data_IF_186575089628
#
_entry.id   IF_186575089628
#
_cell.length_a   1.000
_cell.length_b   1.000
_cell.length_c   1.000
_cell.angle_alpha   90.00
_cell.angle_beta   90.00
_cell.angle_gamma   90.00
#
_symmetry.space_group_name_H-M   'P 1'
#
loop_
_entity.id
_entity.type
_entity.pdbx_description
1 polymer ?
#
# COMPACT_ATOMS: atom_id res chain seq x y z
N UNK A 1 1.98 9.53 -19.15
CA UNK A 1 2.52 8.67 -18.00
C UNK A 1 1.33 6.91 -18.80
N UNK A 2 2.53 6.65 -19.59
CA UNK A 2 1.54 5.15 -19.62
C UNK A 2 2.11 3.96 -18.60
N UNK A 3 0.97 3.39 -18.64
CA UNK A 3 0.79 2.62 -17.18
C UNK A 3 1.71 1.31 -17.51
N UNK A 4 2.40 0.75 -16.67
CA UNK A 4 3.06 -0.14 -17.02
C UNK A 4 2.65 -1.34 -17.12
N UNK A 5 1.21 -1.31 -16.90
CA UNK A 5 0.37 -2.29 -17.57
C UNK A 5 0.10 -2.86 -19.23
N UNK A 6 0.86 -1.42 -19.79
CA UNK A 6 0.64 -1.53 -21.32
C UNK A 6 2.04 -1.99 -21.44
N UNK A 7 3.21 -1.38 -21.29
CA UNK A 7 4.65 -2.35 -21.24
C UNK A 7 4.20 -3.98 -21.00
N UNK A 8 3.91 -4.07 -19.89
CA UNK A 8 3.91 -5.62 -19.94
C UNK A 8 2.62 -6.34 -20.83
N UNK A 9 2.30 -6.26 -21.65
CA UNK A 9 1.36 -6.58 -22.35
C UNK A 9 1.83 -6.71 -23.60
N UNK A 10 2.76 -5.21 -24.13
CA UNK A 10 3.78 -5.20 -25.21
C UNK A 10 4.79 -6.35 -25.22
N UNK A 11 5.73 -6.46 -23.66
CA UNK A 11 6.31 -7.59 -23.50
C UNK A 11 6.25 -8.73 -24.00
N UNK A 12 4.94 -8.97 -23.31
CA UNK A 12 3.97 -10.48 -23.62
C UNK A 12 3.90 -10.40 -25.58
N UNK A 13 3.23 -9.96 -26.15
CA UNK A 13 3.13 -9.99 -27.65
C UNK A 13 4.72 -9.75 -28.01
N UNK A 14 5.41 -9.06 -27.69
CA UNK A 14 7.19 -9.35 -28.07
C UNK A 14 7.61 -10.27 -28.58
N UNK A 15 7.80 -11.04 -27.12
CA UNK A 15 8.41 -12.28 -26.95
C UNK A 15 7.45 -13.41 -28.05
N UNK A 16 6.25 -13.47 -28.67
CA UNK A 16 5.69 -14.26 -29.60
C UNK A 16 5.89 -13.87 -30.90
N UNK A 17 6.86 -12.40 -31.11
CA UNK A 17 6.88 -11.86 -32.12
C UNK A 17 5.43 -11.25 -32.79
N UNK A 18 4.78 -10.21 -32.18
CA UNK A 18 3.57 -9.32 -32.88
C UNK A 18 3.77 -8.39 -32.58
N UNK A 19 4.35 -7.51 -32.30
CA UNK A 19 4.34 -6.33 -31.98
C UNK A 19 4.92 -5.52 -33.59
N UNK A 20 4.36 -4.49 -33.56
CA UNK A 20 5.09 -3.69 -34.85
C UNK A 20 6.69 -3.17 -34.36
N UNK A 21 7.17 -2.52 -35.66
CA UNK A 21 8.65 -1.65 -35.22
C UNK A 21 8.30 -0.61 -34.32
N UNK A 22 7.47 0.00 -34.58
CA UNK A 22 7.46 1.48 -33.60
C UNK A 22 6.91 1.63 -31.81
N UNK A 23 5.77 0.09 -31.71
CA UNK A 23 5.76 -0.35 -30.33
C UNK A 23 7.24 -1.47 -29.94
N UNK A 24 7.39 -1.68 -30.80
CA UNK A 24 8.92 -2.59 -29.98
C UNK A 24 10.03 -1.35 -29.74
N UNK A 25 10.51 -0.23 -30.80
CA UNK A 25 11.15 0.64 -29.95
C UNK A 25 10.38 1.34 -28.75
N UNK A 26 9.10 2.03 -28.76
CA UNK A 26 8.74 2.62 -27.57
C UNK A 26 8.63 1.37 -26.12
N UNK A 27 9.01 0.27 -26.59
CA UNK A 27 9.18 -0.78 -25.20
C UNK A 27 10.58 -0.83 -24.95
N UNK A 28 11.57 -0.74 -26.21
CA UNK A 28 13.02 -0.48 -25.55
C UNK A 28 13.51 0.63 -24.79
N UNK A 29 12.52 1.68 -25.30
CA UNK A 29 12.87 2.93 -24.47
C UNK A 29 12.35 2.93 -23.01
N UNK A 30 11.29 2.29 -22.83
CA UNK A 30 10.61 1.77 -21.45
C UNK A 30 11.39 1.04 -20.43
N UNK A 31 12.08 -0.42 -21.32
CA UNK A 31 12.58 -1.27 -20.37
C UNK A 31 14.36 -0.86 -19.93
N UNK A 32 14.51 0.09 -20.81
CA UNK A 32 15.99 0.84 -20.28
C UNK A 32 15.61 1.87 -18.89
N UNK A 33 14.80 2.20 -18.50
CA UNK A 33 13.90 2.96 -17.49
C UNK A 33 13.44 2.26 -16.30
N UNK A 34 12.65 1.31 -16.90
CA UNK A 34 11.46 0.10 -16.08
C UNK A 34 12.38 -1.37 -15.43
N UNK A 35 12.74 -1.36 -14.25
CA UNK A 35 13.12 -2.48 -14.46
C UNK A 35 12.28 -3.66 -13.90
N UNK A 36 10.75 -3.26 -13.73
CA UNK A 36 9.98 -4.66 -13.18
C UNK A 36 9.31 -4.59 -14.92
N UNK A 37 9.35 -3.59 -15.61
CA UNK A 37 8.82 -4.17 -17.30
C UNK A 37 10.16 -5.02 -18.23
N UNK A 38 11.45 -4.57 -17.25
CA UNK A 38 12.94 -5.38 -17.81
C UNK A 38 12.48 -6.98 -17.06
N UNK A 39 12.05 -7.13 -16.34
CA UNK A 39 11.81 -7.92 -16.01
C UNK A 39 10.63 -8.85 -16.05
N UNK A 40 9.40 -8.65 -16.42
CA UNK A 40 8.34 -9.34 -17.13
C UNK A 40 9.12 -9.50 -19.00
N UNK A 41 9.93 -8.50 -19.50
CA UNK A 41 10.35 -8.63 -21.06
C UNK A 41 11.22 -10.15 -20.86
N UNK A 42 12.11 -10.29 -19.78
CA UNK A 42 12.76 -11.75 -20.06
C UNK A 42 12.12 -12.44 -19.51
N UNK A 43 11.06 -12.80 -18.70
CA UNK A 43 10.74 -13.79 -18.26
C UNK A 43 9.54 -14.71 -19.02
N UNK A 44 8.74 -13.46 -20.16
CA UNK A 44 8.32 -13.90 -21.29
C UNK A 44 9.22 -14.26 -22.24
N UNK A 45 10.12 -13.79 -22.50
CA UNK A 45 11.11 -14.78 -23.58
C UNK A 45 11.80 -15.80 -23.48
N UNK A 46 12.14 -15.93 -22.19
CA UNK A 46 12.53 -17.61 -21.07
C UNK A 46 11.32 -18.33 -21.92
N UNK A 47 10.26 -18.52 -21.59
CA UNK A 47 8.92 -19.04 -21.50
C UNK A 47 8.87 -19.47 -23.13
N UNK A 48 9.17 -18.50 -23.75
CA UNK A 48 8.94 -18.64 -24.95
C UNK A 48 9.99 -19.30 -25.82
N UNK A 49 11.45 -19.20 -25.26
CA UNK A 49 12.68 -20.25 -26.13
C UNK A 49 12.86 -21.30 -25.10
N UNK A 50 12.56 -21.79 -23.59
CA UNK A 50 12.80 -22.88 -22.54
C UNK A 50 11.69 -23.78 -23.10
N UNK A 51 10.57 -23.13 -23.02
CA UNK A 51 9.01 -24.40 -22.64
C UNK A 51 8.30 -24.60 -24.33
N UNK A 52 8.07 -23.70 -25.38
CA UNK A 52 7.90 -23.71 -26.26
C UNK A 52 8.66 -24.80 -27.38
N UNK A 53 9.66 -24.99 -27.44
CA UNK A 53 10.55 -25.94 -28.09
C UNK A 53 10.34 -27.73 -27.57
N UNK A 54 9.85 -27.72 -26.41
CA UNK A 54 9.93 -28.55 -25.65
C UNK A 54 8.14 -29.18 -26.13
N UNK A 55 7.71 -28.45 -26.23
CA UNK A 55 6.39 -28.71 -26.89
C UNK A 55 6.14 -29.33 -28.34
N UNK A 56 7.26 -28.86 -28.99
CA UNK A 56 7.44 -29.43 -30.65
C UNK A 56 8.18 -30.85 -30.91
N UNK A 57 9.35 -30.49 -30.22
CA UNK A 57 9.78 -32.25 -29.76
C UNK A 57 8.96 -33.07 -29.23
N UNK A 58 8.12 -32.99 -28.82
CA UNK A 58 6.78 -34.18 -28.10
C UNK A 58 5.94 -34.53 -29.10
N UNK A 59 5.74 -33.34 -30.03
CA UNK A 59 4.34 -33.86 -31.18
C UNK A 59 5.33 -34.43 -32.10
N UNK A 60 6.80 -34.23 -32.57
CA UNK A 60 6.99 -34.94 -33.32
C UNK A 60 7.60 -36.42 -33.44
N UNK A 61 7.84 -37.14 -32.04
CA UNK A 61 7.82 -38.56 -31.35
C UNK A 61 6.17 -39.14 -31.28
N UNK A 62 5.38 -38.18 -31.09
CA UNK A 62 4.01 -38.69 -31.01
C UNK A 62 3.83 -38.70 -32.15
N UNK A 63 3.92 -37.99 -33.62
CA UNK A 63 3.14 -38.35 -34.78
C UNK A 63 4.08 -39.47 -35.52
N UNK A 64 5.42 -39.76 -35.13
CA UNK A 64 6.33 -40.81 -35.83
C UNK A 64 5.31 -42.14 -35.17
N UNK A 65 5.48 -42.46 -33.89
CA UNK A 65 4.82 -43.39 -33.44
C UNK A 65 3.22 -43.95 -33.98
N UNK A 66 2.29 -42.33 -33.93
CA UNK A 66 1.02 -42.50 -34.72
C UNK A 66 1.34 -43.21 -35.90
N UNK A 67 1.92 -42.64 -36.67
CA UNK A 67 2.25 -43.25 -38.43
C UNK A 67 2.47 -44.82 -38.73
N UNK A 68 3.03 -45.38 -37.40
CA UNK A 68 3.10 -46.91 -37.34
C UNK A 68 2.17 -48.03 -36.77
N UNK A 69 1.34 -47.29 -35.65
CA UNK A 69 0.13 -47.70 -35.38
C UNK A 69 -1.07 -47.35 -35.84
N UNK A 70 -1.92 -47.90 -36.55
CA UNK A 70 -2.84 -47.41 -37.54
C UNK A 70 -3.96 -47.70 -36.81
N UNK A 71 -4.30 -47.16 -35.09
CA UNK A 71 -5.40 -47.11 -34.10
C UNK A 71 -6.24 -46.20 -34.41
N UNK A 72 -6.41 -45.33 -35.19
CA UNK A 72 -6.86 -43.90 -34.90
C UNK A 72 -8.29 -44.17 -35.76
N UNK A 73 -8.73 -45.03 -35.91
CA UNK A 73 -10.22 -45.26 -36.04
C UNK A 73 -11.73 -45.08 -35.46
N UNK A 74 -11.06 -46.22 -33.91
CA UNK A 74 -11.84 -45.88 -32.95
C UNK A 74 -12.47 -44.71 -32.32
N UNK A 75 -11.09 -43.84 -32.07
CA UNK A 75 -11.06 -42.79 -31.25
C UNK A 75 -11.93 -41.48 -31.47
N UNK A 76 -11.06 -41.20 -32.70
CA UNK A 76 -11.60 -40.52 -33.99
C UNK A 76 -13.65 -40.33 -34.01
N UNK A 77 -14.18 -41.41 -34.07
CA UNK A 77 -15.45 -41.91 -33.84
C UNK A 77 -15.80 -42.19 -32.80
N UNK A 78 -15.23 -42.17 -31.51
CA UNK A 78 -16.02 -41.92 -30.11
C UNK A 78 -15.97 -40.02 -29.52
N UNK A 79 -15.06 -39.56 -30.03
CA UNK A 79 -14.90 -38.23 -30.04
C UNK A 79 -16.20 -37.47 -30.44
N UNK A 80 -16.47 -37.77 -32.24
CA UNK A 80 -17.21 -36.98 -33.10
C UNK A 80 -19.03 -37.49 -32.31
N UNK A 81 -19.23 -38.90 -31.87
CA UNK A 81 -20.02 -39.09 -30.83
C UNK A 81 -20.52 -38.61 -29.70
N UNK A 82 -19.37 -38.31 -29.38
CA UNK A 82 -19.70 -37.42 -27.64
C UNK A 82 -19.60 -35.84 -28.12
N UNK A 83 -18.60 -35.57 -28.73
CA UNK A 83 -19.02 -33.98 -29.56
C UNK A 83 -20.54 -33.41 -29.85
N UNK A 84 -21.18 -34.63 -30.71
CA UNK A 84 -22.31 -34.48 -30.80
C UNK A 84 -23.79 -34.80 -29.85
N UNK A 85 -23.35 -35.40 -29.12
CA UNK A 85 -24.17 -35.79 -27.73
C UNK A 85 -23.71 -33.95 -27.23
N UNK A 86 -22.71 -33.44 -27.13
CA UNK A 86 -22.77 -32.12 -26.47
C UNK A 86 -23.44 -30.93 -27.09
N UNK A 87 -23.79 -31.10 -28.63
CA UNK A 87 -24.52 -30.40 -29.25
C UNK A 87 -23.84 -29.28 -30.26
N UNK A 88 -22.16 -30.06 -30.68
CA UNK A 88 -21.31 -29.21 -31.65
C UNK A 88 -21.87 -29.92 -33.22
N UNK A 89 -22.20 -29.05 -33.91
CA UNK A 89 -22.23 -29.58 -35.35
C UNK A 89 -21.25 -29.53 -36.16
N UNK A 90 -20.90 -30.17 -36.92
CA UNK A 90 -19.69 -29.98 -37.55
C UNK A 90 -19.91 -29.73 -39.30
N UNK A 91 -19.31 -29.59 -40.23
CA UNK A 91 -19.02 -29.64 -41.93
C UNK A 91 -19.56 -30.84 -41.91
N UNK A 92 -20.38 -30.53 -43.11
CA UNK A 92 -20.61 -32.03 -44.29
C UNK A 92 -19.32 -32.97 -44.50
N UNK A 93 -18.32 -31.91 -44.54
CA UNK A 93 -16.85 -33.04 -45.18
C UNK A 93 -16.47 -33.78 -44.39
N UNK A 94 -16.35 -33.90 -42.34
CA UNK A 94 -16.59 -34.30 -41.18
C UNK A 94 -17.22 -36.26 -41.83
N UNK A 95 -18.35 -35.88 -42.30
CA UNK A 95 -18.95 -37.16 -42.69
C UNK A 95 -18.86 -38.09 -43.63
N UNK A 96 -18.25 -37.67 -44.58
CA UNK A 96 -17.75 -38.38 -45.53
C UNK A 96 -17.07 -40.27 -45.17
N UNK A 97 -17.78 -40.92 -45.32
CA UNK A 97 -17.63 -42.26 -45.30
C UNK A 97 -16.34 -42.63 -45.97
N UNK A 98 -15.28 -43.04 -45.84
CA UNK A 98 -14.39 -43.98 -46.55
C UNK A 98 -14.57 -44.97 -46.53
N UNK A 99 -15.31 -45.66 -47.62
CA UNK A 99 -15.91 -46.15 -48.92
C UNK A 99 -14.78 -47.36 -48.65
N UNK A 100 -14.14 -48.50 -48.18
CA UNK A 100 -13.29 -49.11 -48.69
C UNK A 100 -13.37 -50.09 -49.58
N UNK A 101 -12.35 -50.38 -50.43
CA UNK A 101 -12.30 -51.43 -51.49
C UNK A 101 -12.35 -52.28 -50.97
N UNK A 102 -13.42 -53.18 -51.38
CA UNK A 102 -13.17 -54.96 -50.91
C UNK A 102 -12.61 -55.51 -52.11
N UNK A 103 -11.36 -56.05 -51.71
CA UNK A 103 -10.46 -56.67 -52.37
C UNK A 103 -11.30 -58.51 -52.61
N UNK A 104 -11.44 -58.74 -53.28
CA UNK A 104 -11.94 -60.51 -53.70
C UNK A 104 -11.22 -61.44 -53.48
N UNK A 105 -11.10 -62.55 -52.27
CA UNK A 105 -10.61 -63.55 -52.40
C UNK A 105 -11.08 -64.96 -53.30
N UNK A 106 -11.05 -64.30 -54.10
CA UNK A 106 -11.39 -65.00 -55.95
C UNK A 106 -10.84 -65.76 -56.13
N UNK A 107 -9.49 -65.87 -56.02
CA UNK A 107 -8.08 -66.07 -57.50
C UNK A 107 -7.40 -67.68 -56.93
N UNK A 108 -7.77 -68.29 -56.46
CA UNK A 108 -7.13 -69.28 -55.86
C UNK A 108 -7.59 -71.02 -56.22
N UNK A 109 -7.61 -71.23 -57.66
CA UNK A 109 -8.50 -72.69 -57.88
C UNK A 109 -8.04 -73.82 -58.68
N UNK A 110 -6.82 -73.35 -59.89
CA UNK A 110 -5.85 -74.70 -60.69
C UNK A 110 -4.67 -75.14 -60.29
N UNK A 111 -4.44 -74.93 -59.06
CA UNK A 111 -2.83 -75.80 -58.51
C UNK A 111 -3.38 -77.38 -57.91
N UNK A 112 -4.93 -77.60 -57.30
CA UNK A 112 -4.93 -79.05 -56.87
C UNK A 112 -5.44 -79.78 -57.61
N UNK A 113 -5.50 -79.68 -59.15
CA UNK A 113 -5.66 -81.04 -59.95
C UNK A 113 -4.92 -81.61 -60.40
N UNK A 114 -3.42 -80.62 -60.38
CA UNK A 114 -1.95 -81.36 -61.15
C UNK A 114 -1.11 -82.39 -60.43
N UNK A 115 -1.55 -82.18 -59.31
CA UNK A 115 -1.19 -82.87 -57.94
C UNK A 115 -1.29 -84.70 -58.07
N UNK A 116 -2.55 -84.76 -58.47
CA UNK A 116 -3.17 -86.11 -58.24
C UNK A 116 -2.81 -87.05 -59.73
N UNK A 117 -2.21 -85.88 -60.58
CA UNK A 117 -1.86 -86.76 -62.04
C UNK A 117 -0.65 -87.53 -62.08
N UNK A 118 0.48 -86.69 -61.41
CA UNK A 118 1.16 -87.37 -61.17
C UNK A 118 2.00 -88.40 -60.28
N UNK A 119 0.99 -88.59 -59.30
CA UNK A 119 1.32 -89.95 -57.99
C UNK A 119 0.78 -91.13 -58.85
N UNK A 120 -0.16 -90.86 -59.95
CA UNK A 120 -0.93 -92.23 -60.50
C UNK A 120 0.38 -93.07 -61.15
N UNK A 121 0.84 -91.87 -61.83
CA UNK A 121 1.77 -92.67 -63.11
C UNK A 121 3.26 -93.29 -62.19
N UNK A 122 3.42 -92.84 -61.06
CA UNK A 122 4.31 -93.53 -60.28
C UNK A 122 4.17 -94.74 -60.04
N UNK A 123 3.06 -94.80 -59.12
CA UNK A 123 2.49 -96.15 -59.35
C UNK A 123 2.15 -97.38 -60.25
N UNK A 124 2.26 -96.75 -61.27
CA UNK A 124 2.16 -97.98 -62.37
C UNK A 124 3.66 -98.07 -63.07
N UNK A 125 4.15 -97.05 -63.05
CA UNK A 125 5.91 -97.36 -63.35
C UNK A 125 6.76 -98.18 -62.23
N UNK A 126 6.27 -98.37 -61.20
CA UNK A 126 6.94 -98.84 -60.06
C UNK A 126 6.44 -100.54 -60.08
N UNK A 127 4.85 -100.87 -60.59
CA UNK A 127 4.28 -102.35 -61.03
C UNK A 127 4.90 -102.38 -61.84
N UNK A 128 5.01 -102.03 -62.91
CA UNK A 128 5.75 -102.72 -63.98
C UNK A 128 7.39 -103.07 -63.84
N UNK A 129 8.03 -102.17 -63.12
CA UNK A 129 9.62 -102.63 -63.00
C UNK A 129 9.50 -103.84 -62.06
N UNK A 130 8.62 -103.77 -60.91
CA UNK A 130 8.76 -104.76 -60.27
C UNK A 130 8.47 -106.27 -60.70
N UNK A 131 7.97 -106.66 -61.84
CA UNK A 131 7.16 -107.54 -62.72
C UNK A 131 8.23 -107.33 -63.66
N UNK A 132 9.04 -106.72 -64.02
CA UNK A 132 9.87 -107.08 -64.98
C UNK A 132 10.84 -107.64 -64.39
N UNK A 133 11.79 -107.75 -63.39
CA UNK A 133 12.56 -108.33 -62.22
C UNK A 133 12.73 -109.41 -62.18
N UNK A 134 11.73 -110.58 -62.05
CA UNK A 134 10.90 -111.98 -61.36
C UNK A 134 11.08 -113.04 -62.83
N UNK A 135 12.19 -112.67 -63.72
CA UNK A 135 12.36 -113.14 -64.82
C UNK A 135 12.71 -113.68 -65.55
N UNK A 136 14.20 -113.85 -64.81
CA UNK A 136 15.59 -114.77 -64.82
C UNK A 136 16.65 -114.54 -63.90
N UNK A 137 16.57 -116.24 -63.39
CA UNK A 137 17.53 -116.37 -62.47
C UNK A 137 18.19 -117.58 -63.05
N UNK A 138 19.55 -117.08 -63.43
CA UNK A 138 20.28 -118.79 -63.86
C UNK A 138 20.86 -118.95 -62.65
N UNK A 139 20.66 -120.39 -62.32
CA UNK A 139 21.43 -120.93 -61.53
C UNK A 139 23.10 -121.35 -61.55
N UNK A 140 23.97 -120.37 -60.29
CA UNK A 140 24.94 -120.64 -60.05
C UNK A 140 25.16 -121.26 -58.92
N UNK A 141 26.81 -122.12 -59.14
CA UNK A 141 27.50 -122.99 -58.56
C UNK A 141 26.84 -122.43 -56.80
N UNK A 142 26.86 -123.50 -55.95
CA UNK A 142 26.38 -122.96 -54.30
C UNK A 142 27.40 -122.45 -53.72
N UNK A 143 29.08 -122.73 -54.11
CA UNK A 143 29.87 -121.62 -53.44
C UNK A 143 30.14 -120.55 -53.71
N UNK A 144 30.06 -120.20 -55.09
CA UNK A 144 29.99 -118.76 -55.51
C UNK A 144 29.12 -118.05 -55.40
N UNK A 145 27.70 -118.26 -55.29
CA UNK A 145 26.72 -117.65 -54.46
C UNK A 145 26.71 -117.58 -52.88
N UNK A 146 27.21 -118.40 -51.77
CA UNK A 146 27.76 -118.20 -50.76
C UNK A 146 28.77 -117.12 -50.93
N UNK A 147 29.99 -116.86 -51.54
CA UNK A 147 30.78 -116.02 -51.30
C UNK A 147 30.69 -114.19 -51.85
N UNK A 148 29.58 -114.53 -52.72
CA UNK A 148 29.10 -113.22 -53.22
C UNK A 148 27.95 -112.84 -52.11
N UNK A 149 27.28 -113.78 -51.33
CA UNK A 149 26.55 -113.65 -50.31
C UNK A 149 27.48 -112.86 -49.15
N UNK A 150 28.36 -113.38 -48.74
CA UNK A 150 29.28 -112.88 -47.46
C UNK A 150 29.72 -111.58 -48.16
N UNK A 151 30.41 -111.43 -49.60
CA UNK A 151 30.84 -110.19 -49.70
C UNK A 151 29.37 -108.82 -50.03
N UNK A 152 28.37 -109.41 -50.12
CA UNK A 152 27.02 -107.99 -50.15
C UNK A 152 26.92 -108.16 -48.48
N UNK A 153 26.79 -108.69 -47.76
CA UNK A 153 26.79 -108.79 -46.48
C UNK A 153 27.81 -108.07 -45.84
N UNK A 154 29.38 -108.08 -46.21
CA UNK A 154 30.26 -107.55 -45.56
C UNK A 154 30.41 -106.30 -46.18
N UNK A 155 29.50 -105.60 -47.41
CA UNK A 155 29.41 -104.57 -48.01
C UNK A 155 28.00 -103.87 -47.42
N UNK A 156 26.76 -104.78 -46.98
CA UNK A 156 25.89 -104.17 -46.13
C UNK A 156 26.12 -103.66 -45.09
N UNK A 157 26.83 -104.59 -44.30
CA UNK A 157 27.68 -103.98 -43.06
C UNK A 157 28.54 -102.94 -43.24
N UNK A 158 29.50 -102.79 -43.94
CA UNK A 158 30.32 -101.05 -44.67
C UNK A 158 28.78 -99.73 -44.30
N UNK A 159 27.68 -100.43 -45.68
CA UNK A 159 26.86 -99.13 -45.72
C UNK A 159 26.04 -99.04 -44.36
N UNK A 160 25.63 -99.85 -43.99
CA UNK A 160 24.94 -99.65 -42.51
C UNK A 160 25.58 -99.10 -41.50
N UNK A 161 27.22 -99.46 -41.12
CA UNK A 161 28.09 -98.60 -40.04
C UNK A 161 27.91 -96.99 -40.86
N UNK A 162 28.25 -97.03 -41.93
CA UNK A 162 28.22 -95.75 -42.85
C UNK A 162 27.16 -94.83 -42.41
N UNK A 163 25.73 -95.66 -42.29
CA UNK A 163 24.66 -94.79 -41.85
C UNK A 163 24.53 -94.64 -40.75
N UNK A 164 25.01 -95.37 -39.87
CA UNK A 164 25.08 -95.28 -38.32
C UNK A 164 25.77 -94.33 -37.88
N UNK A 165 27.31 -93.93 -38.60
CA UNK A 165 27.70 -93.03 -38.48
C UNK A 165 27.42 -91.43 -38.70
N UNK A 166 26.82 -91.63 -40.09
CA UNK A 166 26.19 -90.57 -40.25
C UNK A 166 24.88 -90.12 -39.59
N UNK A 167 23.82 -91.44 -39.13
CA UNK A 167 23.09 -90.54 -37.90
C UNK A 167 23.41 -90.36 -37.13
N UNK A 168 24.45 -90.92 -36.33
CA UNK A 168 24.98 -90.49 -35.23
C UNK A 168 25.63 -89.22 -35.24
N UNK A 169 26.46 -88.69 -35.93
CA UNK A 169 26.81 -86.98 -36.36
C UNK A 169 25.49 -85.88 -36.34
N UNK A 170 24.25 -86.89 -37.29
CA UNK A 170 23.34 -86.15 -37.68
C UNK A 170 22.55 -85.26 -36.02
N UNK A 171 22.82 -86.61 -35.01
CA UNK A 171 22.18 -86.40 -33.61
C UNK A 171 23.21 -85.76 -32.62
N UNK A 172 24.25 -85.55 -33.25
CA UNK A 172 25.78 -84.80 -32.28
C UNK A 172 25.56 -83.39 -32.59
N UNK A 173 24.81 -83.01 -33.56
CA UNK A 173 24.29 -82.16 -34.80
C UNK A 173 23.23 -81.22 -34.01
N UNK A 174 22.36 -82.17 -33.57
CA UNK A 174 20.88 -81.56 -32.98
C UNK A 174 21.08 -81.67 -32.15
N UNK A 175 21.94 -82.12 -30.91
CA UNK A 175 21.75 -82.26 -29.96
C UNK A 175 22.49 -80.87 -29.16
N UNK A 176 23.67 -80.19 -30.53
CA UNK A 176 24.23 -79.11 -30.11
C UNK A 176 23.20 -77.96 -30.26
N UNK A 177 22.93 -77.81 -31.19
CA UNK A 177 21.64 -77.19 -31.80
C UNK A 177 20.58 -77.12 -30.54
N UNK A 178 20.16 -78.13 -29.90
CA UNK A 178 19.06 -77.99 -28.46
C UNK A 178 20.04 -77.37 -27.68
N UNK A 179 21.06 -77.67 -27.02
CA UNK A 179 22.03 -77.44 -26.06
C UNK A 179 22.45 -75.54 -26.31
N UNK A 180 22.26 -74.79 -27.73
CA UNK A 180 22.61 -73.37 -28.04
C UNK A 180 21.00 -72.89 -27.49
N UNK A 181 19.76 -73.59 -27.81
CA UNK A 181 18.59 -73.06 -28.24
C UNK A 181 17.79 -73.18 -26.42
N UNK A 182 18.66 -74.08 -25.69
CA UNK A 182 18.26 -73.86 -24.45
C UNK A 182 19.20 -72.74 -23.82
N UNK A 183 20.35 -72.42 -24.37
CA UNK A 183 21.22 -71.47 -23.62
C UNK A 183 20.22 -70.40 -23.99
N UNK A 184 20.32 -69.93 -25.24
CA UNK A 184 19.34 -68.64 -25.53
C UNK A 184 18.23 -68.90 -24.76
N UNK A 185 17.35 -69.56 -24.56
CA UNK A 185 16.00 -69.92 -23.64
C UNK A 185 16.22 -69.05 -22.41
N UNK A 186 17.16 -69.70 -21.81
CA UNK A 186 17.72 -69.47 -20.10
C UNK A 186 18.23 -67.80 -19.81
N UNK A 187 18.92 -67.61 -21.50
CA UNK A 187 19.40 -66.07 -21.33
C UNK A 187 18.48 -65.13 -21.39
N UNK A 188 17.30 -65.46 -22.50
CA UNK A 188 16.14 -64.71 -22.55
C UNK A 188 15.24 -64.58 -21.39
N UNK A 189 15.22 -65.90 -20.23
CA UNK A 189 14.67 -66.06 -19.70
C UNK A 189 15.14 -64.67 -18.00
N UNK A 190 16.06 -64.67 -18.23
CA UNK A 190 17.02 -63.89 -17.31
C UNK A 190 16.82 -62.43 -17.47
N UNK A 191 16.90 -61.90 -18.64
CA UNK A 191 16.35 -60.83 -19.45
C UNK A 191 14.61 -60.19 -19.10
N UNK A 192 14.13 -61.31 -19.33
CA UNK A 192 12.73 -60.66 -18.68
C UNK A 192 12.63 -60.59 -17.36
N UNK A 193 13.01 -61.56 -16.29
CA UNK A 193 13.32 -61.65 -15.17
C UNK A 193 13.56 -60.45 -14.83
N UNK A 194 14.66 -59.68 -15.03
CA UNK A 194 15.78 -58.25 -14.83
C UNK A 194 14.46 -56.97 -15.58
N UNK A 195 14.13 -57.24 -16.56
CA UNK A 195 13.14 -55.72 -17.02
C UNK A 195 11.76 -56.08 -16.23
N UNK A 196 11.78 -57.23 -15.97
CA UNK A 196 10.27 -57.20 -14.58
C UNK A 196 10.56 -57.02 -13.48
N UNK A 197 11.52 -57.11 -12.71
CA UNK A 197 12.40 -55.96 -11.74
C UNK A 197 12.52 -54.52 -11.51
N UNK A 198 12.98 -53.98 -12.67
CA UNK A 198 13.26 -53.13 -13.58
C UNK A 198 11.87 -52.09 -13.45
N UNK A 199 10.82 -52.79 -13.60
CA UNK A 199 9.52 -52.28 -14.50
C UNK A 199 8.81 -51.96 -13.10
N UNK A 200 9.27 -53.23 -11.93
CA UNK A 200 8.55 -52.93 -10.64
C UNK A 200 8.82 -51.78 -9.54
N UNK A 201 10.79 -51.72 -9.78
CA UNK A 201 11.13 -50.50 -9.21
C UNK A 201 10.54 -49.36 -9.63
N UNK A 202 10.02 -48.75 -11.15
CA UNK A 202 10.27 -47.71 -12.18
C UNK A 202 8.72 -47.48 -11.65
N UNK A 203 7.56 -48.21 -11.14
CA UNK A 203 6.40 -48.09 -10.69
C UNK A 203 6.49 -47.74 -9.13
N UNK A 204 7.06 -48.37 -8.05
CA UNK A 204 7.43 -48.07 -6.97
C UNK A 204 8.13 -46.50 -7.06
N UNK A 205 8.90 -46.24 -7.45
CA UNK A 205 9.65 -44.62 -7.38
C UNK A 205 8.43 -43.74 -8.67
N UNK A 206 7.78 -44.24 -9.30
CA UNK A 206 6.21 -43.62 -9.84
C UNK A 206 5.76 -42.79 -8.61
N UNK A 207 4.75 -44.11 -7.98
CA UNK A 207 4.17 -44.44 -6.74
C UNK A 207 4.85 -43.26 -5.63
N UNK A 208 5.93 -43.32 -5.57
CA UNK A 208 6.92 -42.32 -4.71
C UNK A 208 6.62 -40.83 -4.60
N UNK A 209 7.20 -40.40 -5.89
CA UNK A 209 6.92 -39.37 -6.89
C UNK A 209 5.96 -38.67 -6.69
N UNK A 210 4.68 -39.35 -6.97
CA UNK A 210 2.97 -38.55 -7.07
C UNK A 210 3.14 -38.63 -5.97
N UNK A 211 3.24 -38.83 -5.01
CA UNK A 211 2.91 -38.95 -3.27
C UNK A 211 3.59 -37.80 -2.79
N UNK A 212 4.95 -37.72 -3.43
CA UNK A 212 5.27 -36.41 -2.61
C UNK A 212 5.35 -35.28 -3.40
N UNK A 213 5.05 -35.05 -4.98
CA UNK A 213 3.87 -34.28 -5.30
C UNK A 213 2.79 -33.75 -5.08
N UNK A 214 1.68 -34.54 -4.32
CA UNK A 214 0.70 -34.65 -3.93
C UNK A 214 1.22 -33.70 -2.63
N UNK A 215 1.43 -33.99 -1.66
CA UNK A 215 2.46 -33.49 -0.58
C UNK A 215 2.94 -32.16 -0.72
N UNK A 216 3.51 -32.17 -1.83
CA UNK A 216 4.15 -30.84 -1.88
C UNK A 216 3.40 -29.59 -2.57
N UNK A 217 2.40 -30.21 -3.44
CA UNK A 217 1.11 -29.51 -3.74
C UNK A 217 0.14 -28.77 -2.03
N UNK A 218 0.03 -29.86 -1.39
CA UNK A 218 -0.80 -29.71 -0.17
C UNK A 218 -0.35 -28.78 0.34
N UNK A 219 1.30 -28.93 1.04
CA UNK A 219 1.87 -27.29 1.80
C UNK A 219 1.92 -26.36 0.58
N UNK A 220 2.05 -25.99 -0.48
CA UNK A 220 2.03 -25.21 -1.11
C UNK A 220 0.54 -24.30 -0.62
N UNK A 221 -0.78 -24.77 -0.83
CA UNK A 221 -1.80 -24.72 -0.86
C UNK A 221 -2.45 -24.12 0.59
N UNK A 222 -1.71 -24.55 1.94
CA UNK A 222 -1.38 -24.31 2.99
C UNK A 222 -0.67 -23.04 3.20
N UNK A 223 0.40 -22.74 2.56
CA UNK A 223 1.20 -21.45 2.51
C UNK A 223 0.73 -20.42 2.10
N UNK A 224 0.05 -21.00 0.67
CA UNK A 224 -1.10 -19.74 0.47
C UNK A 224 -2.21 -19.19 0.69
N UNK A 225 -3.15 -20.08 1.74
CA UNK A 225 -4.23 -19.93 2.57
C UNK A 225 -3.26 -19.10 3.83
N UNK A 226 -2.13 -19.32 4.59
CA UNK A 226 -1.64 -18.41 5.94
C UNK A 226 -1.29 -17.01 4.83
N UNK A 227 -0.82 -17.14 3.70
CA UNK A 227 -0.46 -15.84 3.41
C UNK A 227 -1.57 -14.86 2.83
N UNK A 228 -2.96 -15.32 2.15
CA UNK A 228 -3.84 -14.85 2.36
C UNK A 228 -4.44 -14.69 3.45
N UNK A 229 -4.49 -15.21 4.64
CA UNK A 229 -5.19 -14.38 6.01
C UNK A 229 -3.87 -13.52 6.67
N UNK A 230 -2.86 -13.85 6.43
CA UNK A 230 -1.86 -12.68 7.01
C UNK A 230 -2.01 -11.77 6.26
N UNK A 231 -2.78 -11.54 5.00
CA UNK A 231 -2.48 -10.17 4.25
C UNK A 231 -4.02 -9.63 4.58
N UNK A 232 -5.29 -10.66 5.01
CA UNK A 232 -6.65 -9.90 5.21
C UNK A 232 -6.40 -9.41 7.00
N UNK A 233 -5.74 -9.94 8.06
CA UNK A 233 -4.93 -9.22 9.11
C UNK A 233 -4.05 -8.09 9.16
N UNK A 234 -3.50 -8.21 7.83
CA UNK A 234 -2.48 -7.00 7.90
C UNK A 234 -3.87 -5.29 7.05
N UNK A 235 -4.41 -5.61 6.36
CA UNK A 235 -5.50 -5.10 5.77
C UNK A 235 -6.34 -4.65 6.46
N UNK A 236 -6.88 -5.73 8.14
CA UNK A 236 -7.45 -5.04 8.95
C UNK A 236 -7.07 -4.14 10.09
N UNK A 237 -5.84 -4.75 10.16
CA UNK A 237 -5.11 -3.88 11.45
C UNK A 237 -4.81 -2.43 10.91
N UNK A 238 -4.54 -2.12 8.99
CA UNK A 238 -4.48 -0.96 8.44
C UNK A 238 -6.12 -0.30 8.54
N UNK A 239 -7.37 -0.80 8.09
CA UNK A 239 -8.11 0.25 8.67
C UNK A 239 -8.12 0.46 10.23
N UNK A 240 -8.15 -0.38 11.27
CA UNK A 240 -8.00 0.05 12.44
C UNK A 240 -7.40 1.22 12.72
N UNK A 241 -6.12 1.28 12.13
CA UNK A 241 -4.99 2.34 12.38
C UNK A 241 -5.80 3.60 11.99
N UNK A 242 -6.37 3.42 10.98
CA UNK A 242 -6.80 4.69 10.07
C UNK A 242 -8.07 4.96 10.92
N UNK A 243 -9.13 4.21 11.01
CA UNK A 243 -10.09 4.72 11.93
C UNK A 243 -9.52 5.12 13.16
N UNK A 244 -8.65 4.70 14.06
CA UNK A 244 -7.94 5.22 15.22
C UNK A 244 -7.42 6.54 15.20
N UNK A 245 -6.74 7.00 13.98
CA UNK A 245 -6.09 8.19 13.15
C UNK A 245 -7.10 9.09 13.15
N UNK A 246 -8.58 8.94 12.59
CA UNK A 246 -9.15 9.57 12.41
C UNK A 246 -10.20 10.27 13.85
N UNK A 247 -10.43 9.40 14.76
CA UNK A 247 -10.85 9.40 15.56
C UNK A 247 -9.98 10.38 16.96
N UNK A 248 -8.16 10.11 16.72
CA UNK A 248 -7.89 10.90 17.21
C UNK A 248 -7.60 12.71 17.08
N UNK A 249 -7.91 12.56 15.32
CA UNK A 249 -7.94 13.70 14.54
C UNK A 249 -9.07 14.87 15.24
N UNK A 250 -10.25 14.13 15.52
CA UNK A 250 -11.88 14.48 15.54
C UNK A 250 -11.47 15.12 16.79
N UNK A 251 -10.70 14.60 18.26
CA UNK A 251 -11.08 14.69 19.22
C UNK A 251 -9.42 15.78 19.47
N UNK A 252 -8.95 16.16 19.01
CA UNK A 252 -7.69 17.00 18.67
C UNK A 252 -8.90 18.13 18.43
N UNK A 253 -9.23 18.22 17.38
CA UNK A 253 -9.96 19.30 16.37
C UNK A 253 -10.85 19.83 17.99
N UNK A 254 -12.15 19.21 18.52
CA UNK A 254 -12.60 19.17 19.21
C UNK A 254 -12.07 19.90 20.73
N UNK A 255 -11.42 19.36 21.10
CA UNK A 255 -10.38 19.76 22.36
C UNK A 255 -10.21 21.50 21.76
N UNK A 256 -9.73 21.80 20.79
CA UNK A 256 -9.06 23.06 20.09
C UNK A 256 -10.04 23.70 20.28
N UNK A 257 -11.28 23.54 19.64
CA UNK A 257 -12.34 24.27 19.85
C UNK A 257 -12.99 24.66 20.79
N UNK A 258 -12.83 23.79 22.35
CA UNK A 258 -13.29 23.82 23.60
C UNK A 258 -12.39 24.92 24.24
N UNK A 259 -11.02 24.83 24.03
CA UNK A 259 -9.58 25.73 24.61
C UNK A 259 -10.25 27.19 23.61
N UNK A 260 -10.74 27.42 22.51
CA UNK A 260 -11.35 28.44 21.98
C UNK A 260 -12.03 29.40 22.55
N UNK A 261 -13.10 28.14 22.98
CA UNK A 261 -14.67 28.79 24.17
C UNK A 261 -14.34 29.24 25.23
N UNK A 262 -13.28 28.55 26.24
CA UNK A 262 -12.98 28.69 27.37
C UNK A 262 -11.90 30.11 27.06
N UNK A 263 -11.00 30.44 26.00
CA UNK A 263 -10.40 31.64 26.34
C UNK A 263 -11.66 32.61 25.85
N UNK A 264 -12.43 32.68 24.90
CA UNK A 264 -13.49 33.46 24.33
C UNK A 264 -13.94 34.15 25.90
N UNK A 265 -14.65 32.91 26.42
CA UNK A 265 -15.41 32.87 27.89
C UNK A 265 -14.52 34.01 28.88
N UNK A 266 -13.31 33.87 29.45
CA UNK A 266 -12.17 34.56 30.15
C UNK A 266 -11.96 35.77 30.05
N UNK A 267 -12.06 36.12 28.40
CA UNK A 267 -11.93 37.17 27.86
C UNK A 267 -12.86 38.00 28.11
N UNK A 268 -14.32 37.41 28.19
CA UNK A 268 -15.70 38.02 28.50
C UNK A 268 -15.71 38.47 29.94
N UNK A 269 -15.05 37.44 30.86
CA UNK A 269 -15.41 37.23 32.44
C UNK A 269 -14.39 38.20 33.00
N UNK A 270 -13.00 38.48 32.01
CA UNK A 270 -12.40 40.08 32.26
C UNK A 270 -12.45 41.40 32.03
N UNK A 271 -13.15 41.28 30.75
CA UNK A 271 -13.86 42.48 30.58
C UNK A 271 -14.83 43.03 31.53
N UNK A 272 -15.89 42.24 31.73
CA UNK A 272 -16.96 42.39 32.36
C UNK A 272 -16.67 42.59 34.03
N UNK A 273 -15.37 42.18 34.63
CA UNK A 273 -14.95 42.40 35.74
C UNK A 273 -14.24 44.12 35.58
N UNK A 274 -13.50 44.69 34.48
CA UNK A 274 -12.95 45.81 34.79
C UNK A 274 -14.45 46.68 34.33
N UNK A 275 -15.18 46.41 33.73
CA UNK A 275 -16.81 46.95 33.40
C UNK A 275 -17.20 47.30 35.12
N UNK A 276 -17.27 46.41 36.04
CA UNK A 276 -17.53 46.29 37.28
C UNK A 276 -17.28 47.30 37.95
N UNK A 277 -15.46 47.50 37.55
CA UNK A 277 -14.89 48.37 38.79
C UNK A 277 -14.86 49.40 38.50
N UNK A 278 -15.12 49.81 37.01
CA UNK A 278 -15.63 51.39 36.37
C UNK A 278 -16.44 51.61 37.28
N UNK A 279 -17.21 50.68 37.07
CA UNK A 279 -18.96 51.62 37.62
C UNK A 279 -18.42 51.64 39.50
N UNK A 280 -17.85 50.60 40.08
CA UNK A 280 -17.77 50.87 41.46
C UNK A 280 -16.72 52.15 41.42
N UNK A 281 -15.84 52.52 40.41
CA UNK A 281 -14.96 53.82 41.08
C UNK A 281 -16.02 55.13 40.92
N UNK A 282 -16.75 54.86 39.80
CA UNK A 282 -17.88 55.96 39.59
C UNK A 282 -18.43 56.30 40.62
N UNK A 283 -19.05 55.07 41.24
CA UNK A 283 -19.89 55.16 42.48
C UNK A 283 -19.33 55.73 43.66
N UNK A 284 -18.18 55.68 44.22
CA UNK A 284 -17.59 55.78 44.89
C UNK A 284 -17.03 57.37 44.98
N UNK A 285 -16.77 57.77 43.80
CA UNK A 285 -16.37 59.21 43.23
C UNK A 285 -17.91 60.12 43.53
N UNK A 286 -19.20 59.58 42.56
CA UNK A 286 -20.28 59.96 43.37
C UNK A 286 -20.77 60.38 44.78
N UNK A 287 -20.40 59.08 45.55
CA UNK A 287 -20.82 59.44 46.55
C UNK A 287 -19.56 60.65 47.39
N UNK A 288 -18.48 60.56 46.93
CA UNK A 288 -17.36 61.88 47.39
C UNK A 288 -18.14 63.17 47.26
N UNK A 289 -18.31 63.46 45.96
CA UNK A 289 -18.69 64.70 45.19
C UNK A 289 -20.25 64.87 46.32
N UNK A 290 -21.17 64.39 46.74
CA UNK A 290 -22.44 64.49 47.18
C UNK A 290 -21.78 64.57 48.97
N UNK A 291 -20.97 63.84 49.53
CA UNK A 291 -20.45 64.14 50.85
C UNK A 291 -19.86 65.42 50.88
N UNK A 292 -19.03 65.90 49.96
CA UNK A 292 -18.48 67.61 49.78
C UNK A 292 -20.04 68.68 49.74
N UNK A 293 -20.89 68.29 48.69
CA UNK A 293 -21.62 69.59 48.41
C UNK A 293 -23.02 69.34 49.70
N UNK A 294 -22.79 68.52 50.46
CA UNK A 294 -23.57 68.39 51.73
C UNK A 294 -23.69 68.62 52.96
N UNK A 295 -21.84 68.90 52.86
CA UNK A 295 -21.42 69.18 54.06
C UNK A 295 -21.75 70.97 54.79
N UNK A 296 -22.38 70.74 56.12
CA UNK A 296 -22.81 71.82 56.92
C UNK A 296 -22.19 73.38 56.87
N UNK A 297 -20.85 72.97 56.81
CA UNK A 297 -19.38 73.87 56.73
C UNK A 297 -18.94 74.14 55.36
N UNK A 298 -19.39 73.53 54.43
CA UNK A 298 -18.92 74.49 52.93
C UNK A 298 -18.74 75.67 52.46
N UNK A 299 -17.83 76.30 52.45
CA UNK A 299 -17.79 77.24 52.22
C UNK A 299 -17.14 77.20 50.72
N UNK A 300 -17.76 78.37 49.51
CA UNK A 300 -17.77 78.26 48.36
C UNK A 300 -17.13 80.08 47.97
N UNK A 301 -16.35 80.13 47.37
CA UNK A 301 -15.74 81.26 47.75
C UNK A 301 -15.35 81.65 45.69
N UNK A 302 -15.24 82.67 45.22
CA UNK A 302 -15.02 82.91 44.12
C UNK A 302 -13.48 83.79 44.35
N UNK A 303 -12.76 83.65 43.44
CA UNK A 303 -11.14 84.24 43.53
C UNK A 303 -11.00 84.72 42.04
N UNK A 304 -10.67 85.87 42.08
CA UNK A 304 -10.16 86.81 41.31
C UNK A 304 -8.81 87.49 40.96
N UNK A 305 -8.33 87.41 40.04
CA UNK A 305 -7.09 87.63 39.96
C UNK A 305 -7.16 89.23 39.67
N UNK A 306 -6.67 90.14 41.05
CA UNK A 306 -6.52 91.64 41.32
C UNK A 306 -5.34 92.21 40.52
N UNK A 307 -5.24 92.69 39.24
CA UNK A 307 -4.47 93.40 38.84
C UNK A 307 -4.58 94.95 39.89
N UNK A 308 -2.94 95.11 40.09
CA UNK A 308 -2.54 96.66 41.00
C UNK A 308 -3.57 97.75 40.96
N UNK A 309 -4.54 97.74 39.82
CA UNK A 309 -4.87 99.01 39.36
C UNK A 309 -6.74 98.86 38.88
N UNK A 310 -7.05 97.99 40.21
CA UNK A 310 -8.68 97.75 40.60
C UNK A 310 -9.21 97.10 38.98
N UNK A 311 -8.56 96.67 37.85
CA UNK A 311 -9.78 95.71 36.81
C UNK A 311 -9.94 94.16 37.33
N UNK A 312 -11.00 93.80 36.96
CA UNK A 312 -10.99 91.98 37.24
C UNK A 312 -9.57 91.42 36.01
N UNK A 313 -8.79 90.57 36.40
CA UNK A 313 -8.26 89.75 34.70
C UNK A 313 -9.23 88.79 34.58
N UNK A 314 -9.04 88.23 33.35
CA UNK A 314 -8.91 86.89 32.70
C UNK A 314 -9.31 85.68 33.53
N UNK A 315 -8.23 85.32 34.92
CA UNK A 315 -8.09 84.47 35.12
C UNK A 315 -9.20 84.71 36.57
N UNK A 316 -9.92 83.42 36.65
CA UNK A 316 -10.77 83.13 37.74
C UNK A 316 -10.74 82.02 38.25
N UNK A 317 -11.29 81.87 39.63
CA UNK A 317 -11.28 79.92 40.80
C UNK A 317 -12.22 80.34 41.27
N UNK A 318 -12.73 79.34 41.39
CA UNK A 318 -13.66 78.95 42.84
C UNK A 318 -13.25 78.10 43.66
N UNK A 319 -12.85 78.54 44.88
CA UNK A 319 -12.59 77.68 45.70
C UNK A 319 -13.98 77.22 46.74
N UNK A 320 -13.89 75.52 46.81
CA UNK A 320 -14.56 74.75 48.08
C UNK A 320 -13.95 74.06 48.90
N UNK A 321 -14.47 75.00 50.28
CA UNK A 321 -13.29 74.53 51.29
C UNK A 321 -14.33 73.68 52.53
N UNK A 322 -14.30 72.50 52.96
CA UNK A 322 -15.10 72.06 54.04
C UNK A 322 -13.72 72.36 54.95
N UNK A 323 -14.52 72.96 56.23
CA UNK A 323 -13.53 73.36 57.23
C UNK A 323 -13.30 72.06 58.00
N UNK A 324 -11.99 71.96 58.05
CA UNK A 324 -11.14 70.91 58.98
C UNK A 324 -11.41 69.00 58.37
N UNK A 325 -11.85 69.24 56.82
CA UNK A 325 -11.65 68.41 55.90
C UNK A 325 -11.05 68.38 54.54
N UNK A 326 -11.58 69.29 53.63
CA UNK A 326 -10.85 69.59 52.47
C UNK A 326 -11.19 70.71 51.67
N UNK A 327 -10.16 71.11 50.81
CA UNK A 327 -10.20 72.10 49.98
C UNK A 327 -9.99 71.71 48.61
N UNK A 328 -10.96 72.25 47.67
CA UNK A 328 -10.85 71.63 46.02
C UNK A 328 -10.74 73.49 45.66
N UNK A 329 -9.56 73.67 45.07
CA UNK A 329 -9.46 74.64 44.13
C UNK A 329 -9.70 74.59 42.76
N UNK A 330 -10.95 74.83 41.80
CA UNK A 330 -11.21 75.38 40.59
C UNK A 330 -10.79 76.63 39.96
N UNK A 331 -9.75 76.43 39.19
CA UNK A 331 -8.75 77.54 38.40
C UNK A 331 -8.71 77.57 36.99
N UNK A 332 -9.13 78.75 36.11
CA UNK A 332 -9.68 79.04 34.88
C UNK A 332 -8.79 80.01 34.13
N UNK A 333 -8.50 79.77 33.04
CA UNK A 333 -7.36 80.84 32.16
C UNK A 333 -6.64 80.76 32.87
N UNK A 334 -5.84 79.98 33.63
CA UNK A 334 -4.76 80.70 34.09
C UNK A 334 -3.29 80.84 33.82
N UNK A 335 -3.85 80.03 31.84
CA UNK A 335 -2.76 80.16 30.84
C UNK A 335 -2.62 81.47 30.09
N UNK A 336 -1.84 82.26 30.14
CA UNK A 336 -1.84 83.83 29.44
C UNK A 336 -0.88 83.49 28.23
N UNK A 337 -0.87 84.63 27.54
CA UNK A 337 -0.06 85.33 26.72
C UNK A 337 1.88 85.55 27.19
N UNK A 338 1.53 85.77 28.51
CA UNK A 338 2.41 86.27 29.62
C UNK A 338 3.07 84.84 30.09
N UNK A 339 2.16 84.10 30.55
CA UNK A 339 2.50 82.28 30.94
C UNK A 339 2.02 81.22 30.03
N UNK A 340 2.94 81.17 28.98
CA UNK A 340 2.77 79.60 28.16
C UNK A 340 2.89 78.58 28.97
N UNK A 341 1.70 77.43 28.65
CA UNK A 341 1.71 76.18 29.45
C UNK A 341 3.16 75.22 29.56
N UNK A 342 3.51 75.38 28.39
CA UNK A 342 4.96 74.46 28.37
C UNK A 342 6.13 74.76 29.56
N UNK A 343 5.99 75.81 30.03
CA UNK A 343 7.48 76.42 31.16
C UNK A 343 7.10 76.81 32.39
N UNK A 344 5.76 76.18 32.73
CA UNK A 344 5.51 77.22 34.43
C UNK A 344 4.47 75.81 34.84
N UNK A 345 4.44 75.52 36.07
CA UNK A 345 3.53 74.84 36.82
C UNK A 345 2.86 76.21 37.59
N UNK A 346 1.19 75.89 38.04
CA UNK A 346 0.69 76.87 38.68
C UNK A 346 0.51 75.74 40.34
N UNK A 347 0.97 77.23 41.27
CA UNK A 347 1.19 76.34 42.39
C UNK A 347 0.47 77.28 43.81
N UNK A 348 -0.41 76.26 44.47
CA UNK A 348 -0.93 77.27 45.33
C UNK A 348 -0.46 76.96 46.97
N UNK A 349 -0.51 77.67 47.24
CA UNK A 349 -0.25 78.45 49.00
C UNK A 349 -1.24 78.68 49.72
N UNK A 350 -0.86 78.52 51.15
CA UNK A 350 -1.77 78.68 52.29
C UNK A 350 -1.03 79.51 53.17
N UNK A 351 -1.59 80.13 53.74
CA UNK A 351 -0.84 80.97 55.16
C UNK A 351 -2.27 81.24 56.04
N UNK A 352 -1.62 82.07 56.81
CA UNK A 352 -2.49 82.77 58.13
C UNK A 352 -2.17 84.32 58.21
N UNK A 353 -3.34 85.14 58.27
CA UNK A 353 -2.78 86.41 58.44
C UNK A 353 -2.95 86.72 60.04
N UNK A 354 -1.41 87.59 60.65
CA UNK A 354 -0.62 88.55 59.67
C UNK A 354 0.82 87.99 59.16
N UNK A 355 1.04 87.17 59.17
CA UNK A 355 2.19 86.84 59.16
C UNK A 355 2.51 85.54 57.79
N UNK A 356 2.23 86.34 56.58
CA UNK A 356 2.26 86.17 55.45
C UNK A 356 3.69 85.36 54.87
N UNK A 357 4.82 85.17 55.74
CA UNK A 357 6.30 84.82 55.66
C UNK A 357 6.09 82.99 55.78
N UNK A 358 5.02 82.40 56.35
CA UNK A 358 4.95 80.88 56.71
C UNK A 358 4.45 80.76 55.42
N UNK A 359 4.25 80.68 54.30
CA UNK A 359 3.10 80.01 53.58
C UNK A 359 3.46 78.50 53.74
N UNK A 360 2.31 77.65 53.28
CA UNK A 360 2.61 76.64 53.49
C UNK A 360 1.92 75.78 51.96
N UNK A 361 3.16 75.50 50.87
CA UNK A 361 2.16 74.81 49.82
C UNK A 361 1.03 73.83 49.86
N UNK A 362 -0.35 74.07 49.07
CA UNK A 362 -1.40 73.08 48.71
C UNK A 362 -1.21 72.61 47.65
N UNK A 363 0.07 72.88 47.29
CA UNK A 363 0.27 71.62 45.83
C UNK A 363 -0.08 72.54 44.72
N UNK A 364 0.52 71.40 43.63
CA UNK A 364 0.19 72.42 42.08
C UNK A 364 -0.84 71.73 41.49
N UNK A 365 -1.72 72.91 40.49
CA UNK A 365 -2.91 72.24 39.69
C UNK A 365 -2.51 71.29 38.64
N UNK A 366 -3.43 70.93 38.49
CA UNK A 366 -3.42 69.51 37.43
C UNK A 366 -4.47 70.24 36.18
N UNK A 367 -4.57 70.34 34.98
CA UNK A 367 -5.33 70.03 33.99
C UNK A 367 -6.62 69.14 33.79
N UNK A 368 -8.12 69.39 34.12
CA UNK A 368 -9.01 68.82 34.70
C UNK A 368 -9.95 68.53 33.18
N UNK A 369 -9.63 70.18 32.57
CA UNK A 369 -10.88 70.13 31.51
C UNK A 369 -10.09 70.93 30.38
N UNK A 370 -9.11 70.68 29.19
CA UNK A 370 -8.93 70.81 28.27
C UNK A 370 -9.92 72.11 27.87
N UNK A 371 -10.92 71.83 27.60
CA UNK A 371 -11.76 72.59 26.37
C UNK A 371 -12.27 73.88 27.20
N UNK A 372 -12.41 73.88 28.71
CA UNK A 372 -12.85 74.67 29.32
C UNK A 372 -11.66 75.26 30.21
N UNK A 373 -10.68 74.92 30.20
CA UNK A 373 -9.61 75.32 30.46
C UNK A 373 -9.46 75.47 31.46
N UNK A 374 -9.51 74.28 32.48
CA UNK A 374 -10.31 74.22 33.93
C UNK A 374 -8.77 73.46 34.60
N UNK A 375 -8.42 73.88 35.49
CA UNK A 375 -7.24 73.34 36.25
C UNK A 375 -7.76 73.38 37.44
N UNK A 376 -7.49 72.11 38.58
CA UNK A 376 -7.87 71.87 39.78
C UNK A 376 -6.91 71.26 40.71
N UNK A 377 -7.00 71.97 41.79
CA UNK A 377 -6.14 71.75 42.99
C UNK A 377 -7.09 70.77 43.79
N UNK A 378 -6.93 69.11 44.56
CA UNK A 378 -7.23 68.92 45.49
C UNK A 378 -6.52 68.98 46.64
N UNK A 379 -6.96 69.03 48.25
CA UNK A 379 -5.83 69.21 49.53
C UNK A 379 -7.19 68.57 50.26
N UNK A 380 -6.15 67.64 50.81
CA UNK A 380 -7.30 66.98 52.20
C UNK A 380 -6.78 66.69 53.13
N UNK A 381 -5.76 67.61 53.62
CA UNK A 381 -4.76 67.39 55.00
C UNK A 381 -6.36 68.25 56.21
N UNK A 382 -6.38 67.76 56.91
CA UNK A 382 -7.38 68.53 57.74
C UNK A 382 -6.43 69.30 58.91
N UNK A 383 -4.63 69.20 58.92
CA UNK A 383 -4.17 69.66 59.94
C UNK A 383 -3.79 71.36 59.15
N UNK A 384 -3.24 71.37 58.43
CA UNK A 384 -2.77 71.80 57.60
C UNK A 384 -4.31 73.02 57.15
N UNK A 385 -5.21 73.05 56.81
CA UNK A 385 -5.85 73.46 56.85
C UNK A 385 -6.54 74.23 57.55
N UNK A 386 -6.86 73.60 59.41
CA UNK A 386 -7.24 74.30 60.10
C UNK A 386 -5.88 75.68 60.75
N UNK A 387 -5.01 75.37 60.11
CA UNK A 387 -4.16 76.54 60.12
C UNK A 387 -4.26 77.74 58.97
N UNK A 388 -4.77 77.47 57.73
CA UNK A 388 -4.83 78.78 57.08
C UNK A 388 -6.01 79.16 57.22
N UNK A 389 -6.18 80.80 57.09
CA UNK A 389 -6.99 81.72 56.15
C UNK A 389 -7.13 82.30 55.45
N UNK A 390 -6.52 81.72 54.39
CA UNK A 390 -5.76 82.57 53.05
C UNK A 390 -5.60 81.33 52.41
N UNK A 391 -5.57 81.82 50.54
CA UNK A 391 -5.00 80.88 49.81
C UNK A 391 -4.75 81.76 48.68
N UNK A 392 -3.53 81.43 48.09
CA UNK A 392 -3.02 82.23 46.74
C UNK A 392 -2.41 81.39 46.20
N UNK A 393 -2.56 81.47 44.62
CA UNK A 393 -1.99 80.65 43.41
C UNK A 393 -0.63 81.79 42.97
N UNK A 394 0.60 80.91 42.44
CA UNK A 394 1.62 81.28 41.83
C UNK A 394 2.05 80.83 40.41
N UNK A 395 3.15 81.47 39.50
CA UNK A 395 3.67 81.03 38.59
C UNK A 395 4.77 80.48 38.86
N UNK A 396 4.99 79.22 39.33
CA UNK A 396 6.40 78.38 39.70
C UNK A 396 6.83 77.49 38.29
N UNK A 397 8.64 77.56 38.59
CA UNK A 397 8.63 76.34 38.00
C UNK A 397 8.02 74.86 37.55
N UNK A 398 8.95 74.46 36.53
CA UNK A 398 8.44 72.84 36.01
C UNK A 398 8.26 71.80 37.19
N UNK A 399 7.20 71.76 37.97
CA UNK A 399 7.00 70.83 39.53
C UNK A 399 7.33 71.51 40.62
N UNK A 400 6.72 72.79 39.98
CA UNK A 400 6.41 73.44 41.77
C UNK A 400 8.03 73.97 42.44
N UNK A 401 7.48 74.53 43.36
CA UNK A 401 8.85 75.60 44.79
C UNK A 401 8.41 75.08 45.58
N UNK A 402 9.67 74.89 46.71
CA UNK A 402 9.01 74.81 48.01
C UNK A 402 8.88 76.20 48.88
N UNK A 403 9.01 77.33 48.20
CA UNK A 403 8.78 78.29 48.71
C UNK A 403 8.13 79.42 47.66
N UNK A 404 6.86 80.46 47.62
CA UNK A 404 6.33 80.77 46.76
C UNK A 404 7.58 81.60 46.48
N UNK A 405 8.19 81.55 45.35
CA UNK A 405 8.98 82.20 44.06
C UNK A 405 8.33 83.17 42.86
N UNK A 406 7.23 82.61 42.56
CA UNK A 406 5.99 83.29 41.45
C UNK A 406 5.81 84.58 42.11
N UNK A 407 5.01 85.13 40.99
CA UNK A 407 4.00 86.15 41.07
C UNK A 407 2.90 86.13 41.03
N UNK A 408 2.03 86.22 42.55
CA UNK A 408 0.96 85.93 42.58
C UNK A 408 -0.24 86.31 41.74
N UNK A 409 -1.38 85.23 41.09
CA UNK A 409 -2.35 85.36 40.04
C UNK A 409 -3.70 85.11 40.81
N UNK A 410 -3.70 84.17 41.78
CA UNK A 410 -4.94 84.73 42.28
C UNK A 410 -5.04 84.44 43.65
N UNK A 411 -5.70 84.91 45.11
CA UNK A 411 -6.13 85.73 45.87
C UNK A 411 -7.28 85.23 46.62
N UNK A 412 -7.61 84.14 47.41
CA UNK A 412 -9.03 83.92 48.75
C UNK A 412 -8.80 84.27 49.57
N UNK A 413 -9.76 84.65 50.62
CA UNK A 413 -9.73 84.96 51.80
C UNK A 413 -10.85 83.89 52.40
N UNK A 414 -9.84 82.63 52.77
CA UNK A 414 -11.09 81.41 53.55
C UNK A 414 -12.16 81.83 54.66
N UNK A 415 -11.79 82.57 55.37
CA UNK A 415 -12.34 82.49 57.13
C UNK A 415 -13.70 83.91 57.12
N UNK A 416 -14.56 83.13 56.02
CA UNK A 416 -15.81 83.82 56.00
C UNK A 416 -16.81 82.57 56.51
N UNK A 417 -18.00 83.21 57.11
CA UNK A 417 -18.97 82.38 56.99
C UNK A 417 -19.76 81.26 55.87
N UNK A 418 -20.30 80.21 56.51
CA UNK A 418 -20.48 79.25 55.23
C UNK A 418 -21.45 79.83 54.90
N UNK A 419 -21.45 80.08 53.20
CA UNK A 419 -22.05 80.35 52.14
C UNK A 419 -23.13 79.35 52.14
N UNK A 420 -23.09 78.07 52.37
CA UNK A 420 -23.95 76.85 51.81
C UNK A 420 -24.92 76.40 52.88
N UNK A 421 -26.30 76.68 52.27
CA UNK A 421 -27.52 76.14 53.86
C UNK A 421 -26.98 75.03 54.23
#
# INVERSE_FOLDING_TARGET
MWNHEYFQELAALAAVGQVSGPEVKALDDHIEKCASCRSAHTDFAGIVQAELPVLADRRDRVSRLRALLGADRGYRRRFIERARAGGIRFSPEVDRKLTRPTASLAAFVPVRAALLVLASLLIVISAWMYRSKVRTRPVMPAEVALQREVARLAASNTELQSRVAKMAESEALKTAEIRQLESERTAGREQVVALRDRLERAEEEQLALEAQLRSAKAQAAESDSRSQESGRLAAELKNELDSVRARQSASEASLATQQAHTRELSEKLAAQTVLIDRERELLASGREIRDLMGARNLHIIDVFDVDGTGKSAKAFGRVFYTEGKSLIFYAFDLTSRRHPRADHAFQAWGYRDPAPQSARSLGIFYADDKTQNRWVLKFDDPQVLAEIDSVYVTVEPPGGSPKPTGQKLLYAYLNGQPNHP
#
